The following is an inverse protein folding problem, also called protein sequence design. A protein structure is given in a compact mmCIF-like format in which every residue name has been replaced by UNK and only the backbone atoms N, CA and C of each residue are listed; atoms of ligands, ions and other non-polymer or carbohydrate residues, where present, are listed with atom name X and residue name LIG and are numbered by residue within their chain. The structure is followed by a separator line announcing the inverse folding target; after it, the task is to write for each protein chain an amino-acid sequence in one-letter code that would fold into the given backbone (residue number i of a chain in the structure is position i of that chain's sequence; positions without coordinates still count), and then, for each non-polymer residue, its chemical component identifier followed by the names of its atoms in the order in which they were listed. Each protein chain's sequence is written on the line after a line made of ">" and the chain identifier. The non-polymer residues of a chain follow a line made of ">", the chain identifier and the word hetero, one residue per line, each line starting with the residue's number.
data_IF_131190904759
#
_entry.id   IF_131190904759
#
_cell.length_a   1.000
_cell.length_b   1.000
_cell.length_c   1.000
_cell.angle_alpha   90.00
_cell.angle_beta   90.00
_cell.angle_gamma   90.00
#
_symmetry.space_group_name_H-M   'P 1'
#
loop_
_entity.id
_entity.type
_entity.pdbx_description
1 polymer ?
#
# COMPACT_ATOMS: atom_id res chain seq x y z
N UNK A 1 3.06 -17.11 4.94
CA UNK A 1 1.98 -18.03 4.95
C UNK A 1 1.01 -17.29 4.04
N UNK A 2 -0.01 -15.96 4.23
CA UNK A 2 -0.56 -15.51 3.14
C UNK A 2 -0.12 -14.80 1.88
N UNK A 3 1.02 -14.07 1.71
CA UNK A 3 2.23 -13.90 0.56
C UNK A 3 2.28 -15.06 -0.12
N UNK A 4 2.88 -16.16 0.45
CA UNK A 4 2.92 -17.58 -0.49
C UNK A 4 1.87 -17.77 -1.13
N UNK A 5 0.11 -18.18 -0.19
CA UNK A 5 -0.95 -18.51 -0.87
C UNK A 5 -1.51 -17.32 -1.64
N UNK A 6 -0.99 -16.19 -1.88
CA UNK A 6 -1.07 -15.54 -3.36
C UNK A 6 -0.31 -15.45 -4.28
N UNK A 7 0.43 -16.19 -4.03
CA UNK A 7 1.57 -15.75 -4.89
C UNK A 7 1.24 -16.64 -6.61
N UNK A 8 1.80 -15.79 -7.66
CA UNK A 8 1.61 -16.40 -8.98
C UNK A 8 2.50 -15.84 -10.24
N UNK A 9 2.36 -17.18 -11.06
CA UNK A 9 3.32 -16.54 -11.90
C UNK A 9 2.77 -15.58 -12.58
N UNK A 10 3.99 -14.41 -12.69
CA UNK A 10 3.90 -13.25 -13.53
C UNK A 10 4.75 -12.47 -14.03
N UNK A 11 5.93 -13.61 -14.60
CA UNK A 11 6.66 -13.20 -15.56
C UNK A 11 8.37 -13.37 -14.89
N UNK A 12 8.21 -13.26 -13.47
CA UNK A 12 9.17 -13.50 -12.74
C UNK A 12 9.98 -14.50 -12.85
N UNK A 13 11.84 -13.75 -12.74
CA UNK A 13 12.77 -15.65 -13.16
C UNK A 13 13.86 -15.33 -12.33
N UNK A 14 14.61 -16.25 -12.75
CA UNK A 14 15.96 -16.18 -12.10
C UNK A 14 16.59 -14.40 -12.94
N UNK A 15 17.52 -13.77 -12.04
CA UNK A 15 18.03 -12.61 -12.57
C UNK A 15 17.38 -11.69 -12.36
N UNK A 16 15.65 -11.61 -11.82
CA UNK A 16 15.46 -10.59 -11.09
C UNK A 16 15.38 -9.99 -10.09
N UNK A 17 14.91 -8.94 -9.38
CA UNK A 17 15.38 -8.15 -8.03
C UNK A 17 13.53 -8.08 -7.87
N UNK A 18 13.61 -8.70 -6.34
CA UNK A 18 12.58 -8.52 -6.11
C UNK A 18 12.61 -6.74 -5.24
N UNK A 19 11.69 -6.17 -5.47
CA UNK A 19 11.38 -4.72 -4.90
C UNK A 19 9.48 -4.83 -3.93
N UNK A 20 9.35 -3.96 -2.98
CA UNK A 20 8.11 -3.50 -2.06
C UNK A 20 8.33 -2.18 -2.38
N UNK A 21 7.13 -1.38 -2.14
CA UNK A 21 6.69 -0.28 -2.43
C UNK A 21 5.23 -0.24 -1.08
N UNK A 22 5.44 0.93 -1.27
CA UNK A 22 4.33 1.43 -0.41
C UNK A 22 4.45 3.29 0.01
N UNK A 23 3.10 3.47 0.09
CA UNK A 23 3.17 4.97 -0.04
C UNK A 23 1.33 4.93 0.47
N UNK A 24 1.59 5.70 1.83
CA UNK A 24 0.62 6.13 3.15
C UNK A 24 0.12 8.09 3.16
N UNK A 25 -0.64 8.46 2.73
CA UNK A 25 -1.00 9.33 3.23
C UNK A 25 -2.32 9.90 3.47
N UNK A 26 -2.88 10.70 4.59
CA UNK A 26 -4.10 11.27 4.99
C UNK A 26 -5.05 11.90 4.64
N UNK A 27 -4.85 12.24 3.07
CA UNK A 27 -5.53 13.30 2.60
C UNK A 27 -7.13 13.71 2.51
N UNK A 28 -7.83 12.22 3.42
CA UNK A 28 -9.29 12.47 2.86
C UNK A 28 -9.84 12.32 4.75
N UNK A 29 -8.62 12.84 5.38
CA UNK A 29 -9.20 12.96 6.90
C UNK A 29 -9.59 14.14 7.16
N UNK A 30 -10.82 14.10 7.93
CA UNK A 30 -11.64 14.93 8.20
C UNK A 30 -12.02 15.56 10.06
N UNK A 31 -12.10 16.66 10.24
CA UNK A 31 -12.27 17.26 11.99
C UNK A 31 -14.16 16.56 11.66
N UNK A 32 -14.27 16.16 12.95
CA UNK A 32 -15.28 16.32 13.81
C UNK A 32 -16.28 17.49 13.21
N UNK A 33 -17.71 17.12 12.91
CA UNK A 33 -18.81 18.44 12.36
C UNK A 33 -20.07 17.97 12.94
N UNK A 34 -21.02 18.18 11.86
CA UNK A 34 -22.33 17.56 12.37
C UNK A 34 -22.57 16.00 11.63
N UNK A 35 -21.35 15.92 11.46
CA UNK A 35 -20.69 13.86 10.76
C UNK A 35 -19.86 13.95 11.94
N UNK A 36 -19.21 12.16 11.88
CA UNK A 36 -18.38 11.86 12.67
C UNK A 36 -16.91 12.22 12.05
N UNK A 37 -16.06 12.45 12.58
CA UNK A 37 -14.35 12.80 12.11
C UNK A 37 -13.95 11.93 11.24
N UNK A 38 -13.02 11.42 10.45
CA UNK A 38 -12.19 10.60 9.91
C UNK A 38 -10.70 10.91 9.60
N UNK A 39 -10.09 9.71 10.76
CA UNK A 39 -8.92 9.86 10.63
C UNK A 39 -8.46 8.34 9.49
N UNK A 40 -8.00 9.07 8.44
CA UNK A 40 -8.06 7.85 6.96
C UNK A 40 -6.39 8.04 7.19
N UNK A 41 -6.12 6.57 7.06
CA UNK A 41 -4.53 6.32 6.33
C UNK A 41 -4.48 5.30 5.23
N UNK A 42 -4.98 6.14 3.78
CA UNK A 42 -4.68 5.56 2.60
C UNK A 42 -3.32 5.71 2.47
N UNK A 43 -3.17 3.84 2.07
CA UNK A 43 -1.87 3.45 1.59
C UNK A 43 -1.96 2.39 0.50
N UNK A 44 -1.37 2.73 -0.49
CA UNK A 44 -1.05 1.58 -1.76
C UNK A 44 0.36 1.10 -1.65
N UNK A 45 0.22 0.02 -1.66
CA UNK A 45 0.99 -1.32 -1.97
C UNK A 45 1.68 -1.60 -3.54
N UNK A 46 2.77 -2.49 -3.88
CA UNK A 46 3.34 -2.81 -4.65
C UNK A 46 4.22 -4.50 -4.14
N UNK A 47 3.88 -5.51 -4.86
CA UNK A 47 5.32 -5.80 -5.33
C UNK A 47 5.84 -6.56 -6.31
N UNK A 48 6.72 -5.88 -6.67
CA UNK A 48 7.23 -6.06 -8.19
C UNK A 48 8.36 -6.29 -8.17
N UNK A 49 8.96 -7.23 -9.15
CA UNK A 49 10.18 -7.74 -9.62
C UNK A 49 10.92 -6.99 -11.06
N UNK A 50 11.86 -6.80 -11.15
CA UNK A 50 12.88 -5.81 -11.76
C UNK A 50 13.82 -6.78 -12.83
N UNK A 51 13.98 -7.12 -14.15
CA UNK A 51 14.73 -7.60 -14.81
C UNK A 51 16.15 -6.81 -14.62
N UNK A 52 17.58 -7.42 -15.15
CA UNK A 52 18.90 -6.65 -15.06
C UNK A 52 18.96 -5.35 -15.78
N UNK A 53 17.61 -4.71 -16.44
CA UNK A 53 17.86 -3.68 -17.46
C UNK A 53 16.51 -2.66 -16.43
N UNK A 54 16.20 -3.36 -15.29
CA UNK A 54 15.47 -2.36 -14.68
C UNK A 54 13.65 -2.48 -14.89
N UNK A 55 13.37 -2.73 -16.07
CA UNK A 55 11.83 -3.29 -16.49
C UNK A 55 11.70 -4.42 -15.69
N UNK A 56 10.11 -3.73 -15.15
CA UNK A 56 9.41 -4.74 -14.56
C UNK A 56 9.27 -6.34 -15.17
N UNK A 57 9.35 -7.30 -14.62
CA UNK A 57 8.98 -8.42 -14.99
C UNK A 57 8.04 -9.35 -14.45
N UNK A 58 7.47 -8.80 -13.45
CA UNK A 58 6.00 -9.02 -12.66
C UNK A 58 5.66 -7.95 -11.50
N UNK A 59 4.28 -7.84 -11.36
CA UNK A 59 3.75 -6.52 -10.73
C UNK A 59 2.22 -7.27 -9.87
N UNK A 60 2.43 -6.52 -8.70
CA UNK A 60 1.05 -6.93 -7.94
C UNK A 60 1.04 -5.47 -7.43
N UNK A 61 -0.31 -4.65 -7.34
CA UNK A 61 -0.63 -3.44 -7.05
C UNK A 61 -1.79 -3.85 -6.18
N UNK A 62 -2.21 -2.89 -4.75
CA UNK A 62 -2.95 -3.06 -4.00
C UNK A 62 -3.07 -2.30 -3.06
N UNK A 63 -3.95 -1.59 -2.58
CA UNK A 63 -4.13 -0.25 -1.48
C UNK A 63 -5.10 -0.80 -0.36
N UNK A 64 -5.08 0.49 0.97
CA UNK A 64 -6.23 -0.04 1.43
C UNK A 64 -7.15 1.51 2.04
N UNK A 65 -8.20 1.33 2.26
CA UNK A 65 -8.59 2.75 3.24
C UNK A 65 -8.59 2.20 4.88
N UNK A 66 -7.75 2.56 5.52
CA UNK A 66 -7.95 2.79 7.11
C UNK A 66 -8.63 3.14 7.59
N UNK A 67 -9.63 3.32 8.10
CA UNK A 67 -10.37 4.16 8.26
C UNK A 67 -10.66 4.44 9.66
N UNK A 68 -10.34 5.32 10.73
CA UNK A 68 -11.04 5.25 12.38
C UNK A 68 -12.11 6.76 12.35
N UNK A 69 -13.27 6.30 12.30
CA UNK A 69 -13.99 7.56 12.41
C UNK A 69 -13.97 7.75 14.20
N UNK A 70 -14.38 9.05 14.53
CA UNK A 70 -14.62 9.66 15.47
C UNK A 70 -15.66 10.97 16.00
N UNK A 71 -16.71 10.87 17.21
CA UNK A 71 -17.57 12.02 17.61
C UNK A 71 -16.74 13.24 17.53
N UNK A 72 -17.75 13.96 17.99
CA UNK A 72 -17.10 16.05 18.34
C UNK A 72 -16.63 15.24 19.49
N UNK A 73 -17.00 14.35 20.43
CA UNK A 73 -16.69 14.48 21.59
C UNK A 73 -15.09 13.55 21.84
N UNK A 74 -14.71 13.14 20.51
CA UNK A 74 -13.33 12.43 20.36
C UNK A 74 -13.40 10.91 20.78
N UNK A 75 -14.48 10.83 20.78
CA UNK A 75 -15.04 9.05 21.19
C UNK A 75 -14.91 8.30 19.69
N UNK A 76 -14.06 7.26 19.17
CA UNK A 76 -14.55 6.53 18.73
C UNK A 76 -15.55 5.87 18.14
N UNK A 77 -15.75 5.97 16.97
CA UNK A 77 -17.31 4.92 16.49
C UNK A 77 -17.05 4.09 15.60
N UNK A 78 -15.75 3.85 15.02
CA UNK A 78 -15.71 2.74 14.54
C UNK A 78 -14.98 1.62 15.46
N UNK A 79 -15.90 0.15 15.18
CA UNK A 79 -14.97 -1.26 15.42
C UNK A 79 -13.34 -1.39 15.60
N UNK A 80 -13.02 -1.00 16.33
CA UNK A 80 -11.47 -1.57 16.52
C UNK A 80 -10.95 -2.69 16.24
N UNK A 81 -12.08 -3.76 16.65
CA UNK A 81 -11.46 -5.22 16.41
C UNK A 81 -11.48 -6.05 15.04
N UNK A 82 -12.14 -5.06 14.20
CA UNK A 82 -12.11 -5.59 12.89
C UNK A 82 -11.35 -4.79 11.76
N UNK A 83 -10.17 -5.89 11.78
CA UNK A 83 -8.84 -5.40 10.56
C UNK A 83 -9.91 -4.97 9.18
N UNK A 84 -9.01 -3.57 8.76
CA UNK A 84 -9.46 -2.95 8.01
C UNK A 84 -8.90 -4.37 7.15
N UNK A 85 -9.54 -4.48 5.76
CA UNK A 85 -9.35 -5.07 4.59
C UNK A 85 -8.40 -4.46 3.18
N UNK A 86 -7.56 -4.75 2.64
CA UNK A 86 -7.50 -4.04 0.97
C UNK A 86 -8.65 -4.67 0.44
N UNK A 87 -8.39 -3.43 -1.04
CA UNK A 87 -9.08 -3.54 -1.87
C UNK A 87 -9.07 -4.74 -3.10
N UNK A 88 -8.18 -5.28 -2.96
CA UNK A 88 -7.76 -7.07 -3.51
C UNK A 88 -8.43 -7.78 -2.62
N UNK A 89 -8.46 -7.77 -1.08
CA UNK A 89 -9.26 -8.39 -0.85
C UNK A 89 -10.71 -8.10 -0.74
N UNK A 90 -11.05 -6.96 -0.59
CA UNK A 90 -12.62 -6.65 -0.69
C UNK A 90 -13.40 -7.19 -1.96
N UNK A 91 -12.50 -6.86 -3.05
CA UNK A 91 -13.04 -7.22 -4.64
C UNK A 91 -14.48 -6.61 -4.81
N UNK A 92 -15.19 -6.99 -5.06
CA UNK A 92 -16.79 -6.28 -5.74
C UNK A 92 -17.37 -5.83 -4.56
N UNK A 93 -16.88 -6.42 -2.84
CA UNK A 93 -17.11 -5.36 -1.96
C UNK A 93 -16.95 -4.09 -1.65
N UNK A 94 -15.70 -3.88 -2.18
CA UNK A 94 -15.28 -1.88 -2.43
C UNK A 94 -16.63 -1.62 -3.20
N UNK A 95 -17.11 -1.81 -3.95
CA UNK A 95 -18.31 -1.24 -4.75
C UNK A 95 -17.70 -0.09 -5.55
N UNK A 96 -16.69 -0.30 -6.41
CA UNK A 96 -16.23 0.84 -7.09
C UNK A 96 -16.89 0.64 -8.92
N UNK A 97 -17.50 -0.33 -9.12
CA UNK A 97 -17.83 -0.57 -10.24
C UNK A 97 -19.45 0.16 -10.78
N UNK A 98 -19.81 0.92 -9.63
CA UNK A 98 -21.12 1.82 -9.79
C UNK A 98 -20.54 2.98 -10.19
N UNK A 99 -19.19 3.40 -9.70
CA UNK A 99 -18.73 4.65 -9.92
C UNK A 99 -17.90 4.45 -11.41
N UNK A 100 -17.49 3.42 -11.51
CA UNK A 100 -16.40 3.73 -12.64
C UNK A 100 -16.92 3.94 -14.51
N UNK A 101 -16.55 4.56 -14.97
CA UNK A 101 -17.38 4.81 -16.04
C UNK A 101 -17.11 3.31 -16.99
N UNK A 102 -16.21 2.92 -16.77
CA UNK A 102 -15.46 1.33 -17.54
C UNK A 102 -16.11 0.23 -17.35
N UNK A 103 -16.87 0.51 -15.90
CA UNK A 103 -17.55 -0.78 -15.55
C UNK A 103 -16.74 -1.84 -14.58
N UNK A 104 -15.51 -1.27 -14.54
CA UNK A 104 -15.01 -2.11 -13.58
C UNK A 104 -14.21 -2.03 -12.21
N UNK A 105 -14.14 -2.97 -11.36
CA UNK A 105 -13.53 -2.36 -9.66
C UNK A 105 -12.62 -2.14 -9.85
N UNK A 106 -11.84 -1.30 -8.80
CA UNK A 106 -10.75 -0.73 -8.71
C UNK A 106 -9.53 -2.36 -8.66
N UNK A 107 -9.53 -3.58 -7.76
CA UNK A 107 -8.71 -4.18 -7.82
C UNK A 107 -8.67 -4.94 -9.78
N UNK A 108 -9.25 -4.65 -10.27
CA UNK A 108 -9.46 -4.57 -12.10
C UNK A 108 -9.04 -3.41 -12.53
N UNK A 109 -8.89 -3.11 -12.38
CA UNK A 109 -7.86 -1.69 -12.90
C UNK A 109 -6.67 -1.52 -12.43
N UNK A 110 -6.15 -1.71 -11.39
CA UNK A 110 -5.39 -1.64 -10.79
C UNK A 110 -4.20 -3.16 -11.39
N UNK A 111 -4.59 -4.25 -11.53
CA UNK A 111 -4.29 -5.36 -12.35
C UNK A 111 -4.18 -5.06 -13.86
N UNK A 112 -4.92 -4.43 -14.14
CA UNK A 112 -4.73 -4.42 -15.81
C UNK A 112 -3.47 -3.01 -16.05
N UNK A 113 -3.49 -1.89 -15.16
CA UNK A 113 -2.20 -1.31 -14.71
C UNK A 113 -1.03 -2.17 -14.98
N UNK A 114 -1.04 -2.76 -13.25
CA UNK A 114 -0.23 -3.85 -13.16
C UNK A 114 0.40 -4.90 -14.65
N UNK A 115 -0.45 -4.92 -15.42
CA UNK A 115 -0.01 -5.43 -16.73
C UNK A 115 0.72 -4.72 -17.70
N UNK A 116 -0.19 -3.27 -17.92
CA UNK A 116 0.28 -2.77 -18.70
C UNK A 116 2.25 -2.08 -18.74
N UNK A 117 2.14 -2.21 -16.48
CA UNK A 117 3.39 -2.27 -16.41
C UNK A 117 4.59 -3.19 -16.90
N UNK A 118 4.49 -4.18 -17.38
CA UNK A 118 5.48 -5.51 -17.52
C UNK A 118 6.30 -4.87 -18.78
N UNK A 119 7.40 -4.99 -18.76
CA UNK A 119 8.32 -4.53 -19.18
C UNK A 119 8.81 -3.03 -19.72
N UNK A 120 7.86 -2.35 -18.76
CA UNK A 120 8.27 -0.82 -18.89
C UNK A 120 9.43 -0.92 -16.86
N UNK A 121 9.66 0.79 -17.08
CA UNK A 121 10.81 0.95 -15.89
C UNK A 121 9.71 2.43 -15.34
N UNK A 122 10.13 1.74 -14.31
CA UNK A 122 9.00 3.25 -13.01
C UNK A 122 9.50 4.63 -13.34
N UNK A 123 10.40 4.61 -14.52
CA UNK A 123 10.60 6.18 -15.51
C UNK A 123 9.74 6.21 -16.47
N UNK A 124 9.74 5.30 -16.95
CA UNK A 124 8.69 5.33 -18.16
C UNK A 124 7.26 5.45 -17.83
N UNK A 125 7.06 4.93 -16.51
CA UNK A 125 5.88 4.94 -16.20
C UNK A 125 5.10 6.11 -15.41
N UNK A 126 6.11 6.94 -15.07
CA UNK A 126 6.14 8.39 -14.00
C UNK A 126 5.62 9.39 -14.79
N UNK A 127 6.17 8.82 -16.42
CA UNK A 127 6.09 9.96 -17.33
C UNK A 127 5.05 9.81 -18.47
N UNK A 128 3.86 9.00 -17.63
CA UNK A 128 2.40 9.28 -18.09
C UNK A 128 1.73 10.10 -18.39
N UNK A 129 1.13 10.56 -19.61
CA UNK A 129 0.30 12.10 -19.37
C UNK A 129 -0.91 11.24 -19.23
N UNK A 130 -1.43 12.23 -17.84
CA UNK A 130 -2.76 11.94 -16.72
C UNK A 130 -3.83 13.63 -17.19
N UNK A 131 -5.11 13.46 -16.73
CA UNK A 131 -5.79 14.35 -16.97
C UNK A 131 -5.83 14.64 -15.51
N UNK A 132 -7.02 16.10 -15.49
CA UNK A 132 -6.94 16.70 -14.26
C UNK A 132 -7.30 15.63 -12.98
N UNK A 133 -8.04 14.50 -12.78
CA UNK A 133 -8.33 13.73 -12.16
C UNK A 133 -7.03 12.96 -11.84
N UNK A 134 -5.69 12.73 -12.39
CA UNK A 134 -4.85 12.15 -12.42
C UNK A 134 -5.02 10.26 -13.17
N UNK A 135 -5.91 10.28 -13.99
CA UNK A 135 -5.89 9.29 -14.75
C UNK A 135 -5.07 9.53 -16.07
N UNK A 136 -4.74 7.90 -16.72
CA UNK A 136 -3.76 7.86 -17.96
C UNK A 136 -4.93 8.66 -18.64
N UNK A 137 -4.06 9.13 -19.69
CA UNK A 137 -5.15 9.98 -21.30
C UNK A 137 -4.92 9.08 -22.70
N UNK A 138 -4.03 8.09 -22.43
CA UNK A 138 -3.48 7.29 -23.36
C UNK A 138 -4.96 6.65 -23.79
N UNK A 139 -5.14 6.21 -24.57
CA UNK A 139 -6.33 5.54 -25.42
C UNK A 139 -7.08 4.01 -24.72
N UNK A 140 -5.23 3.50 -25.32
CA UNK A 140 -5.67 1.96 -24.73
C UNK A 140 -5.66 1.24 -23.13
N UNK A 141 -4.82 2.60 -22.55
CA UNK A 141 -4.50 2.57 -20.79
C UNK A 141 -5.98 3.06 -20.70
N UNK A 142 -6.42 4.14 -20.80
CA UNK A 142 -7.68 4.63 -20.49
C UNK A 142 -9.03 3.91 -20.63
N UNK A 143 -8.82 2.73 -21.60
CA UNK A 143 -9.84 2.22 -22.03
C UNK A 143 -10.22 1.16 -20.86
N UNK A 144 -8.82 0.79 -20.02
CA UNK A 144 -9.35 -0.14 -18.87
C UNK A 144 -8.55 0.41 -17.17
N UNK A 145 -8.38 1.65 -17.44
CA UNK A 145 -7.88 2.15 -16.46
C UNK A 145 -7.93 3.43 -16.22
N UNK A 146 -9.07 4.03 -15.02
CA UNK A 146 -9.84 5.36 -15.09
C UNK A 146 -9.74 5.65 -13.90
N UNK A 147 -9.19 5.13 -12.91
CA UNK A 147 -8.69 5.89 -11.66
C UNK A 147 -7.25 6.73 -11.63
N UNK A 148 -6.78 7.04 -10.59
CA UNK A 148 -5.43 8.02 -10.19
C UNK A 148 -4.90 7.28 -10.20
N UNK A 149 -3.38 7.31 -11.33
CA UNK A 149 -2.25 6.49 -11.16
C UNK A 149 -1.07 6.61 -10.35
N UNK A 150 -0.79 8.07 -10.09
CA UNK A 150 0.08 8.70 -9.61
C UNK A 150 0.87 7.97 -8.05
N UNK A 151 0.11 7.43 -7.30
CA UNK A 151 0.40 6.63 -5.92
C UNK A 151 1.51 5.12 -6.77
N UNK A 152 0.33 5.00 -7.71
CA UNK A 152 0.96 3.47 -8.37
C UNK A 152 2.44 3.53 -9.06
N UNK A 153 2.29 4.57 -9.46
CA UNK A 153 3.73 5.33 -10.01
C UNK A 153 4.87 5.15 -9.39
N UNK A 154 4.45 6.02 -7.90
CA UNK A 154 5.18 7.02 -6.79
C UNK A 154 5.85 4.90 -6.23
N UNK A 155 5.19 4.38 -5.70
CA UNK A 155 5.16 2.46 -5.09
C UNK A 155 5.92 1.61 -6.13
N UNK A 156 6.14 1.99 -7.29
CA UNK A 156 6.44 0.83 -8.38
C UNK A 156 7.96 1.44 -8.48
N UNK A 157 8.43 3.05 -8.35
CA UNK A 157 9.49 3.90 -7.70
C UNK A 157 10.32 3.44 -6.44
N UNK A 158 9.91 3.39 -5.39
CA UNK A 158 10.05 2.99 -4.39
C UNK A 158 10.58 1.30 -4.26
N UNK A 159 9.73 0.28 -5.09
CA UNK A 159 10.13 -0.82 -5.09
C UNK A 159 11.09 -1.02 -5.63
N UNK A 160 11.61 -0.66 -6.72
CA UNK A 160 12.99 -0.54 -7.63
C UNK A 160 13.83 0.11 -6.94
N UNK A 161 13.71 0.89 -6.44
CA UNK A 161 14.56 2.08 -5.51
C UNK A 161 15.49 0.95 -4.00
N UNK A 162 14.65 0.39 -3.92
CA UNK A 162 14.64 -0.72 -2.68
C UNK A 162 14.78 -2.01 -3.34
N UNK A 163 14.93 -2.99 -4.83
CA UNK A 163 14.99 -3.95 -4.87
C UNK A 163 16.19 -4.37 -4.60
N UNK A 164 15.79 -5.92 -3.83
CA UNK A 164 16.67 -6.89 -3.28
C UNK A 164 18.24 -7.03 -4.37
N UNK A 165 18.64 -8.18 -3.87
CA UNK A 165 19.66 -8.89 -4.72
C UNK A 165 19.06 -9.39 -5.94
N UNK A 166 19.62 -10.05 -6.62
CA UNK A 166 18.94 -10.75 -7.88
C UNK A 166 18.66 -12.31 -7.63
N UNK A 167 17.36 -12.61 -7.86
CA UNK A 167 17.58 -14.07 -7.27
C UNK A 167 18.35 -15.28 -8.37
N UNK A 168 18.42 -16.40 -7.29
CA UNK A 168 19.44 -16.87 -8.56
C UNK A 168 18.30 -18.33 -8.64
N UNK A 169 17.31 -18.53 -8.02
CA UNK A 169 16.82 -19.54 -8.16
C UNK A 169 16.45 -19.83 -9.74
N UNK A 170 16.73 -20.79 -9.78
CA UNK A 170 16.91 -21.09 -11.83
C UNK A 170 15.35 -20.93 -12.00
N UNK A 171 14.67 -21.05 -13.31
CA UNK A 171 13.13 -20.98 -13.74
C UNK A 171 12.42 -19.90 -13.41
N UNK A 172 10.79 -20.40 -13.41
CA UNK A 172 9.62 -18.67 -13.29
C UNK A 172 9.77 -18.88 -12.00
N UNK A 173 9.50 -18.01 -11.64
CA UNK A 173 9.24 -17.90 -10.35
C UNK A 173 7.59 -16.96 -9.85
N UNK A 174 7.16 -17.20 -9.22
CA UNK A 174 6.29 -16.42 -8.27
C UNK A 174 5.81 -15.36 -7.43
N UNK A 175 5.34 -14.29 -7.69
CA UNK A 175 5.25 -13.41 -7.09
C UNK A 175 3.91 -13.01 -6.42
N UNK A 176 4.13 -13.06 -5.08
CA UNK A 176 3.45 -13.17 -3.81
C UNK A 176 3.49 -11.93 -3.03
N UNK A 177 2.23 -11.33 -2.45
CA UNK A 177 1.90 -10.16 -1.91
C UNK A 177 1.47 -9.99 -0.66
N UNK A 178 1.42 -10.08 0.27
CA UNK A 178 0.22 -9.77 1.50
C UNK A 178 0.18 -8.86 2.56
N UNK A 179 -0.62 -8.05 3.31
CA UNK A 179 -1.09 -6.92 3.80
C UNK A 179 -1.79 -7.20 5.03
N UNK A 180 -1.59 -6.91 6.15
CA UNK A 180 -2.38 -7.17 7.58
C UNK A 180 -2.39 -6.10 7.90
N UNK A 181 -3.71 -5.23 8.14
CA UNK A 181 -3.99 -4.18 8.72
C UNK A 181 -4.37 -4.21 9.96
N UNK A 182 -4.33 -3.49 10.94
CA UNK A 182 -5.01 -2.92 12.06
C UNK A 182 -5.14 -1.95 12.64
N UNK A 183 -6.71 -1.48 13.45
CA UNK A 183 -6.33 -0.35 14.07
C UNK A 183 -6.78 -0.19 15.45
N UNK A 184 -6.28 -1.53 15.50
CA UNK A 184 -6.74 -1.77 17.19
C UNK A 184 -5.59 -1.01 18.05
N UNK A 185 -4.60 -0.50 17.73
CA UNK A 185 -3.73 0.12 18.81
C UNK A 185 -4.47 2.36 19.20
N UNK A 186 -5.76 2.32 18.11
CA UNK A 186 -6.27 3.64 18.08
C UNK A 186 -7.22 3.77 19.90
N UNK A 187 -7.29 4.88 20.27
CA UNK A 187 -7.50 5.62 21.21
C UNK A 187 -8.56 6.56 21.18
N UNK A 188 -9.93 6.41 21.82
CA UNK A 188 -10.51 8.16 22.26
C UNK A 188 -10.11 9.01 22.80
N UNK A 189 -10.26 9.72 22.66
CA UNK A 189 -9.92 11.46 23.73
C UNK A 189 -10.54 11.24 24.79
N UNK A 190 -9.33 11.68 25.76
CA UNK A 190 -10.04 11.44 27.36
C UNK A 190 -9.64 12.80 28.14
N UNK A 191 -9.15 12.55 29.19
CA UNK A 191 -7.78 13.58 29.42
C UNK A 191 -6.78 14.28 28.96
N UNK A 192 -6.30 13.25 27.99
CA UNK A 192 -5.29 13.23 27.12
C UNK A 192 -6.24 13.31 25.49
N UNK A 193 -5.44 13.79 24.83
CA UNK A 193 -5.84 13.98 23.08
C UNK A 193 -6.18 12.33 22.78
N UNK A 194 -7.12 12.25 21.68
CA UNK A 194 -7.28 10.94 20.85
C UNK A 194 -6.33 10.93 19.99
N UNK A 195 -5.96 9.48 19.59
CA UNK A 195 -5.36 9.00 18.32
C UNK A 195 -5.55 7.96 17.68
N UNK A 196 -6.10 7.97 16.51
CA UNK A 196 -6.42 7.34 15.15
C UNK A 196 -5.20 6.33 15.09
N UNK A 197 -4.78 5.28 15.21
CA UNK A 197 -3.68 4.60 14.51
C UNK A 197 -4.24 3.45 13.67
N UNK A 198 -3.84 3.84 12.52
CA UNK A 198 -3.53 2.34 11.65
C UNK A 198 -2.20 1.51 11.13
N UNK A 199 -1.87 0.63 11.15
CA UNK A 199 -0.80 -0.08 10.97
C UNK A 199 -1.14 -0.78 9.43
N UNK A 200 -0.49 -1.09 9.08
CA UNK A 200 -0.13 -2.02 7.78
C UNK A 200 1.42 -2.99 8.32
N UNK A 201 1.55 -4.30 8.16
CA UNK A 201 2.12 -4.47 7.78
C UNK A 201 2.41 -5.52 6.79
N UNK A 202 3.37 -5.70 5.57
CA UNK A 202 3.59 -5.64 4.33
C UNK A 202 4.70 -6.58 3.81
N UNK A 203 4.56 -7.63 3.26
CA UNK A 203 5.28 -8.93 2.88
C UNK A 203 5.32 -8.99 1.57
N UNK A 204 6.52 -9.27 0.51
CA UNK A 204 6.39 -9.32 -0.70
C UNK A 204 7.66 -10.59 -0.73
N UNK A 205 6.95 -11.21 -1.24
CA UNK A 205 7.77 -12.77 -2.12
C UNK A 205 7.92 -13.10 -3.15
N UNK A 206 9.28 -13.89 -3.31
CA UNK A 206 9.49 -15.00 -4.57
C UNK A 206 9.29 -16.54 -4.13
N UNK A 207 8.37 -17.08 -5.10
CA UNK A 207 8.57 -18.55 -4.64
C UNK A 207 8.81 -19.07 -5.55
N UNK A 208 9.59 -20.06 -5.49
CA UNK A 208 10.07 -21.36 -6.21
C UNK A 208 9.18 -22.30 -6.90
N UNK A 209 9.21 -23.20 -7.76
CA UNK A 209 8.32 -24.43 -8.31
C UNK A 209 7.71 -25.14 -7.51
N UNK A 210 8.97 -25.44 -6.36
CA UNK A 210 8.69 -26.11 -4.81
C UNK A 210 7.86 -25.88 -3.82
N UNK A 211 7.51 -24.18 -3.68
CA UNK A 211 6.60 -23.57 -2.77
C UNK A 211 7.48 -23.20 -1.88
N UNK A 212 9.00 -22.58 -2.08
CA UNK A 212 10.16 -22.40 -1.10
C UNK A 212 10.24 -20.98 -1.62
N UNK A 213 9.84 -20.12 -0.64
CA UNK A 213 10.57 -18.80 -0.23
C UNK A 213 12.45 -18.55 -0.80
N UNK A 214 12.16 -17.70 -2.24
CA UNK A 214 13.43 -17.65 -2.47
C UNK A 214 13.49 -16.03 -2.07
N UNK A 215 12.87 -15.28 -2.31
CA UNK A 215 13.38 -13.70 -1.56
C UNK A 215 11.97 -13.51 -0.64
N UNK A 216 12.42 -12.21 -0.43
CA UNK A 216 11.32 -11.65 1.12
C UNK A 216 11.77 -10.39 1.12
N UNK A 217 10.69 -9.22 1.09
CA UNK A 217 10.74 -8.29 1.47
C UNK A 217 9.44 -8.18 2.20
N UNK A 218 10.24 -7.26 3.66
CA UNK A 218 8.68 -6.89 4.86
C UNK A 218 9.67 -5.49 5.12
N UNK A 219 8.08 -5.22 4.95
CA UNK A 219 7.91 -3.50 5.66
C UNK A 219 6.67 -3.32 6.62
N UNK A 220 6.70 -2.04 6.85
CA UNK A 220 5.33 -1.52 8.05
C UNK A 220 5.33 -0.25 7.91
N UNK A 221 3.81 -0.09 8.19
CA UNK A 221 3.62 1.59 8.56
C UNK A 221 2.55 1.98 9.30
N UNK A 222 3.13 2.98 10.50
CA UNK A 222 2.44 3.54 11.48
C UNK A 222 2.07 4.93 11.29
N UNK A 223 0.78 4.75 10.91
CA UNK A 223 -0.04 6.33 10.43
C UNK A 223 -0.62 6.30 12.16
N UNK A 224 -0.19 7.39 12.61
CA UNK A 224 -0.63 7.65 13.76
C UNK A 224 -1.39 9.47 13.81
N UNK A 225 -2.67 9.50 13.96
CA UNK A 225 -3.13 10.67 13.50
C UNK A 225 -4.07 11.00 14.80
N UNK A 226 -3.53 11.93 15.81
CA UNK A 226 -3.88 12.42 16.51
C UNK A 226 -5.14 13.29 16.57
N UNK A 227 -5.77 13.33 17.34
CA UNK A 227 -7.39 14.20 17.58
C UNK A 227 -7.73 14.71 18.70
N UNK A 228 -8.05 16.02 18.78
CA UNK A 228 -8.58 16.85 20.47
C UNK A 228 -9.90 16.25 20.28
N UNK A 229 -10.02 16.87 21.78
CA UNK A 229 -11.54 16.53 22.06
C UNK A 229 -12.76 16.54 21.76
N UNK A 230 -12.71 17.67 21.30
CA UNK A 230 -13.21 18.71 20.12
C UNK A 230 -13.17 17.81 18.91
N UNK A 231 -12.42 16.88 18.99
CA UNK A 231 -12.74 15.74 17.22
C UNK A 231 -11.85 16.97 16.35
N UNK A 232 -11.01 17.52 16.78
CA UNK A 232 -10.40 18.12 15.23
C UNK A 232 -8.69 17.43 15.19
N UNK A 233 -8.70 17.09 14.57
CA UNK A 233 -7.40 16.55 13.94
C UNK A 233 -6.04 17.37 14.21
N UNK A 234 -4.82 17.05 14.89
CA UNK A 234 -3.52 17.45 14.93
C UNK A 234 -2.69 17.85 14.71
N UNK A 235 -2.92 16.97 13.17
CA UNK A 235 -2.01 17.18 11.84
C UNK A 235 -2.64 17.63 10.59
N UNK A 236 -1.69 18.16 9.44
CA UNK A 236 -2.18 18.25 8.39
C UNK A 236 -2.57 17.26 7.60
N UNK A 237 -3.60 17.37 7.04
CA UNK A 237 -3.93 15.94 5.56
C UNK A 237 -3.25 16.10 4.86
N UNK A 238 -2.04 17.12 4.42
CA UNK A 238 -0.74 16.62 3.55
C UNK A 238 0.12 15.63 4.23
N UNK A 239 0.16 15.00 5.26
CA UNK A 239 1.04 14.70 5.98
C UNK A 239 0.90 13.19 5.29
N UNK A 240 2.21 12.99 5.48
CA UNK A 240 2.29 11.67 4.93
C UNK A 240 3.22 10.72 5.80
N UNK A 241 2.77 9.53 5.93
CA UNK A 241 3.55 8.54 6.65
C UNK A 241 4.63 7.49 6.07
N UNK A 242 5.88 7.68 6.80
CA UNK A 242 6.96 7.20 6.24
C UNK A 242 6.79 5.73 6.68
N UNK A 243 7.29 4.75 5.75
CA UNK A 243 7.69 3.11 6.61
C UNK A 243 8.51 2.79 7.49
N UNK A 244 8.60 2.00 7.95
CA UNK A 244 9.53 1.46 8.98
C UNK A 244 11.15 1.48 8.16
N UNK A 245 11.17 1.25 7.32
CA UNK A 245 12.30 1.02 6.30
C UNK A 245 12.73 2.28 5.85
N UNK A 246 11.88 3.36 5.39
CA UNK A 246 12.20 4.37 5.25
C UNK A 246 12.49 5.30 6.37
N UNK A 247 11.88 5.01 7.43
CA UNK A 247 12.53 5.90 8.95
C UNK A 247 13.75 5.31 9.04
N UNK A 248 14.35 4.62 8.57
CA UNK A 248 15.55 3.93 9.36
C UNK A 248 15.77 3.86 11.22
N UNK A 249 17.22 4.86 10.75
CA UNK A 249 17.16 5.01 12.39
C UNK A 249 16.11 5.83 13.32
N UNK A 250 15.10 6.77 12.48
CA UNK A 250 14.49 7.58 12.97
C UNK A 250 13.46 7.10 13.39
N UNK A 251 12.93 5.56 13.28
CA UNK A 251 12.18 4.32 13.58
C UNK A 251 12.47 4.31 15.44
N UNK A 252 13.78 3.92 15.69
CA UNK A 252 14.12 3.81 16.76
C UNK A 252 13.94 3.19 17.52
N UNK A 253 14.36 1.16 16.64
CA UNK A 253 14.21 -0.10 17.06
C UNK A 253 15.30 -0.58 18.28
N UNK A 254 16.22 0.07 17.40
CA UNK A 254 17.64 -0.07 17.97
C UNK A 254 17.58 -0.14 20.17
N UNK A 255 16.89 0.99 20.22
CA UNK A 255 16.30 0.85 21.78
C UNK A 255 15.64 -0.23 22.29
N UNK A 256 14.86 -1.08 21.68
CA UNK A 256 13.74 -2.09 21.81
C UNK A 256 14.82 -3.42 21.25
N UNK A 257 15.26 -3.22 20.58
CA UNK A 257 16.12 -5.02 20.49
C UNK A 257 17.08 -5.44 21.09
N UNK A 258 16.58 -6.45 21.27
CA UNK A 258 17.91 -7.07 21.92
C UNK A 258 19.32 -7.32 21.65
N UNK A 259 19.18 -7.66 19.95
CA UNK A 259 20.34 -7.22 19.45
C UNK A 259 20.80 -6.14 18.85
N UNK A 260 19.96 -4.97 19.11
CA UNK A 260 21.13 -3.48 18.69
C UNK A 260 20.54 -3.30 16.94
N UNK A 261 19.71 -3.63 16.35
CA UNK A 261 19.66 -3.80 15.03
C UNK A 261 18.06 -2.89 14.84
N UNK A 262 17.97 -1.81 14.11
CA UNK A 262 16.56 -1.25 13.67
C UNK A 262 15.86 -2.79 12.66
N UNK A 263 14.69 -2.36 12.36
CA UNK A 263 14.14 -2.91 11.23
C UNK A 263 14.24 -3.45 9.82
#
# INVERSE_FOLDING_TARGET
>A
EKAVANAKPMGAKAGDRLGLGIETNMSKSADAGDEDGLAQAYSMYTAATFGPDGRITSCILDGSQSNVNFDKAGKITTDLTVAPQTKNELKEAYGMKVASGIGLEWYQQAENYAQYALGKTPAELSGLAVNDHGSPTDAELAASVTIGIGDFNTILQKAAENAGAASLSEGGLMTGLAVINSVGSSKDAGEEDGLAQADSNVVAVLVDADGRIVDCKIDGVQAKIPFSKEGKLLVGTDTMFRTKQEQKEDYGMKKASGIGKEW
#
